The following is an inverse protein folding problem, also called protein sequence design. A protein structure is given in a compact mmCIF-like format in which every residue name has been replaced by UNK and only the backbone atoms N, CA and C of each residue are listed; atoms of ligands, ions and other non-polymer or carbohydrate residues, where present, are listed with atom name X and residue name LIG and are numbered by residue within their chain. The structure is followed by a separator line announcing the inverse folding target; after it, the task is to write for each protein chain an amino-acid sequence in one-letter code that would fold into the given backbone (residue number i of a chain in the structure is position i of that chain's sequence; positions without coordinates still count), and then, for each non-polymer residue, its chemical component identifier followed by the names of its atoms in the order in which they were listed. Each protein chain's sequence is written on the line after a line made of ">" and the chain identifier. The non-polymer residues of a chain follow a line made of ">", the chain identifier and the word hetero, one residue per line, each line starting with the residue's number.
data_IF_817197300855
#
_entry.id   IF_817197300855
#
_cell.length_a   1.000
_cell.length_b   1.000
_cell.length_c   1.000
_cell.angle_alpha   90.00
_cell.angle_beta   90.00
_cell.angle_gamma   90.00
#
_symmetry.space_group_name_H-M   'P 1'
#
loop_
_entity.id
_entity.type
_entity.pdbx_description
1 polymer ?
#
# COMPACT_ATOMS: atom_id res chain seq x y z
N UNK A 1 19.05 0.14 -0.46
CA UNK A 1 17.84 0.60 -0.03
C UNK A 1 17.71 2.50 -0.38
N UNK A 2 18.83 3.00 0.10
CA UNK A 2 19.01 4.82 -0.28
C UNK A 2 18.40 4.88 -1.53
N UNK A 3 19.33 4.00 -2.67
CA UNK A 3 18.81 4.42 -3.90
C UNK A 3 17.55 4.17 -4.47
N UNK A 4 16.64 3.46 -3.52
CA UNK A 4 15.38 3.35 -4.50
C UNK A 4 14.13 4.03 -3.30
N UNK A 5 14.70 5.06 -2.10
CA UNK A 5 14.26 5.60 -1.31
C UNK A 5 14.71 7.48 -2.07
N UNK A 6 15.58 7.36 -2.59
CA UNK A 6 16.59 8.77 -3.57
C UNK A 6 15.17 9.05 -4.54
N UNK A 7 15.01 7.84 -5.45
CA UNK A 7 14.51 7.92 -6.86
C UNK A 7 12.94 8.05 -6.64
N UNK A 8 12.37 7.58 -4.84
CA UNK A 8 10.97 7.47 -5.02
C UNK A 8 10.55 9.07 -4.17
N UNK A 9 11.22 9.46 -3.67
CA UNK A 9 11.59 11.08 -3.15
C UNK A 9 11.76 12.42 -3.72
N UNK A 10 11.97 11.93 -4.92
CA UNK A 10 12.70 13.04 -6.02
C UNK A 10 13.79 13.98 -5.60
N UNK A 11 14.68 13.09 -4.55
CA UNK A 11 15.94 13.27 -3.89
C UNK A 11 17.26 12.87 -4.51
N UNK A 12 18.11 13.72 -4.15
CA UNK A 12 19.41 12.96 -4.89
C UNK A 12 19.63 12.09 -4.43
N UNK A 13 20.88 11.11 -4.74
CA UNK A 13 20.96 10.11 -3.84
C UNK A 13 22.20 10.38 -3.01
N UNK A 14 22.50 11.72 -2.87
CA UNK A 14 23.86 11.95 -1.59
C UNK A 14 23.06 13.43 -1.06
N UNK A 15 21.61 13.12 -1.01
CA UNK A 15 20.73 14.15 -0.05
C UNK A 15 21.55 13.61 1.51
N UNK A 16 21.96 14.75 2.54
CA UNK A 16 22.01 13.87 3.58
C UNK A 16 20.80 13.57 4.75
N UNK A 17 19.53 14.23 4.20
CA UNK A 17 17.96 13.88 4.54
C UNK A 17 17.89 12.54 4.06
N UNK A 18 18.30 12.10 2.83
CA UNK A 18 17.74 10.49 2.40
C UNK A 18 18.99 9.35 3.74
N UNK A 19 19.85 10.04 3.82
CA UNK A 19 20.92 9.31 4.09
C UNK A 19 20.77 8.86 5.58
N UNK A 20 19.99 10.39 6.73
CA UNK A 20 19.65 9.69 8.12
C UNK A 20 18.53 9.35 7.98
N UNK A 21 17.44 9.87 7.06
CA UNK A 21 16.24 8.88 7.00
C UNK A 21 16.07 7.31 7.00
N UNK A 22 16.99 6.96 5.64
CA UNK A 22 17.51 6.19 5.46
C UNK A 22 18.18 5.01 7.18
N UNK A 23 19.29 5.56 7.41
CA UNK A 23 19.47 4.58 8.36
C UNK A 23 18.85 5.05 9.96
N UNK A 24 18.06 5.98 9.88
CA UNK A 24 17.13 5.50 10.93
C UNK A 24 16.08 4.54 10.83
N UNK A 25 15.83 4.07 9.20
CA UNK A 25 14.44 3.70 8.65
C UNK A 25 14.99 1.78 8.83
N UNK A 26 15.95 1.28 9.62
CA UNK A 26 16.59 0.25 9.45
C UNK A 26 16.50 -0.43 8.47
N UNK A 27 16.54 -0.07 7.40
CA UNK A 27 16.24 -1.28 5.76
C UNK A 27 14.66 -0.98 5.53
N UNK A 28 13.87 -0.08 5.98
CA UNK A 28 12.41 0.19 5.07
C UNK A 28 12.33 1.28 4.30
N UNK A 29 12.75 1.50 3.05
CA UNK A 29 12.12 2.05 1.69
C UNK A 29 11.05 3.22 2.68
N UNK A 30 10.10 2.33 2.80
CA UNK A 30 8.60 3.12 3.29
C UNK A 30 8.54 3.74 4.22
N UNK A 31 9.70 3.49 5.13
CA UNK A 31 10.12 4.34 6.86
C UNK A 31 10.89 5.51 6.94
N UNK A 32 11.88 5.24 5.89
CA UNK A 32 12.72 6.53 5.20
C UNK A 32 11.86 7.21 4.85
N UNK A 33 10.64 6.92 3.22
CA UNK A 33 10.04 7.81 2.63
C UNK A 33 9.30 8.58 3.54
N UNK A 34 8.85 7.92 4.87
CA UNK A 34 7.80 8.57 5.98
C UNK A 34 8.70 9.64 6.79
N UNK A 35 10.09 9.52 7.06
CA UNK A 35 10.99 10.33 7.41
C UNK A 35 11.10 11.85 6.29
N UNK A 36 10.96 11.68 5.27
CA UNK A 36 11.47 12.53 4.39
C UNK A 36 10.28 13.17 3.59
N UNK A 37 9.01 12.40 3.39
CA UNK A 37 8.18 12.90 2.26
C UNK A 37 6.58 12.79 3.13
N UNK A 38 6.54 13.81 3.70
CA UNK A 38 4.97 14.83 4.01
C UNK A 38 3.53 13.82 3.27
N UNK A 39 3.65 13.73 1.70
CA UNK A 39 3.18 13.12 0.84
C UNK A 39 2.55 11.59 1.34
N UNK A 40 4.05 10.56 0.58
CA UNK A 40 3.85 9.34 1.07
C UNK A 40 3.27 8.78 2.28
N UNK A 41 3.37 9.42 3.35
CA UNK A 41 2.93 9.53 4.94
C UNK A 41 1.58 9.65 4.84
N UNK A 42 1.19 11.03 3.99
CA UNK A 42 -0.14 10.88 4.35
C UNK A 42 -0.94 9.98 2.97
N UNK A 43 -0.42 9.70 1.79
CA UNK A 43 -0.68 8.38 1.28
C UNK A 43 -0.87 7.01 1.86
N UNK A 44 0.12 7.02 3.08
CA UNK A 44 0.01 5.55 3.66
C UNK A 44 -1.51 5.93 4.47
N UNK A 45 -1.22 7.16 5.41
CA UNK A 45 -2.34 6.85 6.32
C UNK A 45 -3.78 7.10 5.88
N UNK A 46 -4.15 7.86 4.64
CA UNK A 46 -5.19 7.60 3.83
C UNK A 46 -5.36 6.21 3.93
N UNK A 47 -5.17 5.59 3.04
CA UNK A 47 -5.15 4.12 2.41
C UNK A 47 -5.21 2.92 3.82
N UNK A 48 -4.38 3.27 5.00
CA UNK A 48 -4.75 2.83 6.39
C UNK A 48 -5.97 2.76 6.86
N UNK A 49 -6.48 4.37 6.74
CA UNK A 49 -7.91 4.86 7.32
C UNK A 49 -9.22 4.30 6.16
N UNK A 50 -8.73 3.79 5.16
CA UNK A 50 -10.13 3.10 4.64
C UNK A 50 -9.93 1.85 4.71
N UNK A 51 -8.76 1.31 4.64
CA UNK A 51 -8.81 -0.31 5.10
C UNK A 51 -9.30 -0.83 6.03
N UNK A 52 -9.47 0.17 7.45
CA UNK A 52 -10.00 -0.18 8.48
C UNK A 52 -11.34 0.10 8.97
N UNK A 53 -11.96 1.02 7.42
CA UNK A 53 -13.60 0.77 7.12
C UNK A 53 -14.33 -0.26 6.75
N UNK A 54 -13.18 -1.59 5.84
CA UNK A 54 -13.68 -2.43 5.02
C UNK A 54 -14.44 -3.15 6.52
N UNK A 55 -16.05 -3.57 5.78
CA UNK A 55 -16.02 -3.89 4.30
C UNK A 55 -16.64 -2.59 3.64
N UNK A 56 -17.57 -1.44 4.84
CA UNK A 56 -18.01 0.04 4.47
C UNK A 56 -17.07 0.70 4.22
N UNK A 57 -16.87 0.76 2.59
CA UNK A 57 -15.94 1.65 1.96
C UNK A 57 -16.58 3.23 1.03
N UNK A 58 -16.39 4.05 1.88
CA UNK A 58 -16.93 5.67 1.21
C UNK A 58 -16.19 5.41 -1.00
N UNK A 59 -17.31 5.08 -1.62
CA UNK A 59 -16.87 5.59 -3.20
C UNK A 59 -16.23 6.59 -3.23
N UNK A 60 -16.18 7.62 -2.61
CA UNK A 60 -15.80 9.22 -3.16
C UNK A 60 -14.47 9.14 -2.56
N UNK A 61 -14.46 8.32 -1.10
CA UNK A 61 -12.84 8.31 -0.64
C UNK A 61 -11.89 7.90 -1.44
N UNK A 62 -12.71 6.66 -2.23
CA UNK A 62 -11.63 6.07 -2.74
C UNK A 62 -11.33 6.41 -4.40
N UNK A 63 -12.10 7.60 -5.14
CA UNK A 63 -11.92 8.32 -5.73
C UNK A 63 -10.76 9.16 -5.79
N UNK A 64 -11.08 9.62 -4.33
CA UNK A 64 -9.55 10.86 -4.03
C UNK A 64 -8.65 10.02 -3.96
N UNK A 65 -8.53 8.96 -3.41
CA UNK A 65 -6.99 7.83 -3.45
C UNK A 65 -6.50 7.31 -4.61
N UNK A 66 -7.71 7.25 -5.79
CA UNK A 66 -7.32 6.71 -7.00
C UNK A 66 -6.50 7.80 -7.48
N UNK A 67 -6.85 9.12 -7.72
CA UNK A 67 -6.73 10.68 -7.92
C UNK A 67 -5.02 11.05 -7.31
N UNK A 68 -5.08 10.37 -6.13
CA UNK A 68 -3.58 10.83 -5.40
C UNK A 68 -2.58 9.65 -5.53
N UNK A 69 -3.00 8.56 -6.30
CA UNK A 69 -2.04 7.96 -6.65
C UNK A 69 -1.22 8.03 -8.00
N UNK A 70 -2.21 8.89 -8.57
CA UNK A 70 -1.37 9.52 -9.72
C UNK A 70 -1.52 8.75 -11.21
N UNK A 71 -1.62 9.14 -12.40
CA UNK A 71 -1.24 8.35 -13.59
C UNK A 71 0.88 8.24 -13.49
N UNK A 72 1.40 6.73 -13.45
CA UNK A 72 2.38 6.49 -13.50
C UNK A 72 3.42 6.31 -12.58
N UNK A 73 2.87 7.39 -11.28
CA UNK A 73 3.92 7.37 -9.63
C UNK A 73 3.86 6.25 -9.24
N UNK A 74 5.19 5.44 -9.58
CA UNK A 74 5.51 3.81 -9.09
C UNK A 74 5.41 4.28 -7.53
N UNK A 75 6.02 5.35 -7.27
CA UNK A 75 6.48 5.15 -5.87
C UNK A 75 4.82 5.24 -5.14
N UNK A 76 3.79 6.09 -5.35
CA UNK A 76 2.67 6.04 -4.78
C UNK A 76 2.16 4.57 -4.63
N UNK A 77 2.10 4.26 -6.14
CA UNK A 77 1.76 3.12 -6.43
C UNK A 77 2.00 1.48 -4.86
N UNK A 78 3.65 2.01 -5.17
CA UNK A 78 4.39 0.87 -4.31
C UNK A 78 4.39 1.60 -2.78
N UNK A 79 3.99 2.71 -2.05
CA UNK A 79 3.33 3.22 -0.65
C UNK A 79 1.87 2.06 -0.70
N UNK A 80 0.91 2.43 -1.30
CA UNK A 80 -0.08 2.10 -1.58
C UNK A 80 -0.43 0.34 -1.29
N UNK A 81 0.48 -0.23 -2.28
CA UNK A 81 0.57 -1.71 -2.11
C UNK A 81 1.13 -1.97 -0.61
N UNK A 82 2.35 -1.45 -0.10
CA UNK A 82 2.76 -1.74 1.07
C UNK A 82 1.67 -1.57 2.30
N UNK A 83 1.07 -0.57 2.21
CA UNK A 83 -0.09 -0.21 3.20
C UNK A 83 -1.18 -1.46 3.00
N UNK A 84 -1.49 -2.14 2.09
CA UNK A 84 -2.26 -3.15 2.04
C UNK A 84 -1.62 -4.70 2.37
N UNK A 85 -0.54 -4.69 1.97
CA UNK A 85 0.21 -5.26 3.25
C UNK A 85 0.44 -5.94 4.07
N UNK A 86 0.90 -4.64 4.95
CA UNK A 86 0.88 -4.23 6.18
C UNK A 86 -0.85 -4.80 6.84
N UNK A 87 -1.48 -4.42 6.36
CA UNK A 87 -3.14 -4.87 7.07
C UNK A 87 -3.04 -5.75 6.82
N UNK A 88 -2.85 -6.57 5.59
CA UNK A 88 -3.85 -8.10 5.63
C UNK A 88 -2.67 -8.79 6.28
N UNK A 89 -1.48 -8.86 6.51
CA UNK A 89 -0.83 -9.45 7.35
C UNK A 89 -0.75 -9.11 9.15
N UNK A 90 -1.15 -8.40 9.78
CA UNK A 90 -2.00 -7.48 10.94
C UNK A 90 -3.31 -8.74 11.46
N UNK A 91 -4.08 -9.03 10.03
CA UNK A 91 -5.14 -9.71 10.11
C UNK A 91 -5.34 -11.35 10.13
N UNK A 92 -3.99 -11.37 9.25
CA UNK A 92 -3.69 -12.97 9.36
C UNK A 92 -2.99 -13.58 11.33
N UNK A 93 -1.89 -12.35 11.44
CA UNK A 93 -1.75 -12.62 13.13
C UNK A 93 -2.69 -12.21 14.38
N UNK A 94 -3.63 -11.64 13.85
CA UNK A 94 -4.65 -11.31 15.01
C UNK A 94 -5.59 -12.47 14.82
N UNK A 95 -6.31 -12.65 14.08
CA UNK A 95 -7.09 -14.20 13.85
C UNK A 95 -6.61 -14.92 15.00
N UNK A 96 -6.92 -15.80 15.90
CA UNK A 96 -6.88 -16.95 16.21
C UNK A 96 -7.00 -18.07 15.43
N UNK A 97 -5.59 -18.75 14.69
CA UNK A 97 -5.31 -19.02 13.57
C UNK A 97 -6.15 -20.60 13.31
N UNK A 98 -6.91 -21.04 14.49
CA UNK A 98 -7.91 -22.07 14.59
C UNK A 98 -8.80 -21.60 14.29
N UNK A 99 -9.70 -20.93 14.70
CA UNK A 99 -11.03 -20.73 15.23
C UNK A 99 -11.38 -19.91 13.28
N UNK A 100 -10.94 -19.24 12.27
CA UNK A 100 -11.12 -19.29 11.05
C UNK A 100 -10.29 -19.46 9.95
N UNK A 101 -10.02 -20.33 10.14
CA UNK A 101 -9.12 -20.91 8.87
C UNK A 101 -9.62 -20.79 7.13
N UNK A 102 -10.99 -21.48 6.76
CA UNK A 102 -11.51 -20.86 5.74
C UNK A 102 -11.50 -19.34 5.26
N UNK A 103 -11.59 -18.66 6.53
CA UNK A 103 -11.75 -16.66 6.49
C UNK A 103 -10.11 -16.43 6.14
N UNK A 104 -9.13 -16.85 6.91
CA UNK A 104 -7.53 -16.55 6.61
C UNK A 104 -7.33 -17.25 4.91
N UNK A 105 -7.75 -18.35 4.62
CA UNK A 105 -7.46 -19.01 3.32
C UNK A 105 -8.10 -17.76 2.24
N UNK A 106 -9.36 -17.46 2.35
CA UNK A 106 -9.88 -16.65 1.23
C UNK A 106 -9.17 -15.15 1.57
N UNK A 107 -8.58 -14.79 2.21
CA UNK A 107 -8.27 -13.43 2.82
C UNK A 107 -6.17 -13.87 2.09
N UNK A 108 -5.80 -15.13 2.26
CA UNK A 108 -4.57 -15.04 1.11
C UNK A 108 -4.72 -14.76 -0.15
N UNK A 109 -5.60 -15.70 -0.70
CA UNK A 109 -6.47 -16.16 -2.05
C UNK A 109 -6.61 -14.32 -2.49
N UNK A 110 -7.48 -13.92 -2.25
CA UNK A 110 -7.42 -12.39 -2.43
C UNK A 110 -6.15 -11.46 -2.44
N UNK A 111 -5.16 -11.84 -1.38
CA UNK A 111 -4.41 -11.00 -1.36
C UNK A 111 -2.99 -11.30 -2.54
N UNK A 112 -3.06 -12.40 -3.06
CA UNK A 112 -2.27 -12.77 -4.18
C UNK A 112 -2.94 -12.36 -5.66
N UNK A 113 -4.22 -12.34 -5.25
CA UNK A 113 -4.98 -11.44 -6.76
C UNK A 113 -4.75 -10.55 -7.19
N UNK A 114 -4.74 -9.20 -5.44
CA UNK A 114 -3.95 -7.85 -5.33
C UNK A 114 -2.68 -7.64 -5.84
N UNK A 115 -1.90 -8.92 -5.50
CA UNK A 115 -0.50 -8.63 -5.75
C UNK A 115 -0.11 -8.97 -7.58
N UNK A 116 -0.65 -10.23 -7.89
CA UNK A 116 -0.67 -9.87 -9.47
C UNK A 116 -1.34 -8.66 -10.21
N UNK A 117 -2.64 -8.38 -9.52
CA UNK A 117 -3.37 -7.11 -10.01
C UNK A 117 -2.18 -5.86 -10.09
N UNK A 118 -1.70 -5.93 -8.94
CA UNK A 118 -0.75 -4.62 -8.77
C UNK A 118 0.67 -4.45 -9.65
N UNK A 119 1.33 -5.90 -9.91
CA UNK A 119 2.37 -6.14 -10.91
C UNK A 119 2.02 -5.83 -12.03
N UNK A 120 0.55 -5.99 -12.65
CA UNK A 120 0.45 -6.37 -13.98
C UNK A 120 0.13 -4.46 -14.43
N UNK A 121 -0.48 -3.88 -13.22
CA UNK A 121 -0.75 -2.62 -13.57
C UNK A 121 0.77 -1.71 -13.53
N UNK A 122 1.28 -1.89 -12.39
CA UNK A 122 2.79 -1.88 -12.65
C UNK A 122 3.88 -1.69 -13.92
N UNK A 123 3.73 -3.12 -14.39
CA UNK A 123 4.33 -3.74 -15.56
C UNK A 123 3.64 -2.82 -16.93
N UNK A 124 2.30 -2.89 -17.10
CA UNK A 124 1.47 -2.59 -18.60
C UNK A 124 1.21 -1.25 -18.31
N UNK A 125 1.91 -0.29 -17.21
CA UNK A 125 1.92 1.17 -17.13
C UNK A 125 -0.05 1.47 -16.80
N UNK A 126 -1.03 0.68 -16.47
CA UNK A 126 -2.15 0.82 -16.65
C UNK A 126 -3.17 1.60 -15.54
N UNK A 127 -3.83 2.44 -15.92
CA UNK A 127 -4.04 3.28 -14.94
C UNK A 127 -4.30 2.48 -13.05
N UNK A 128 -4.32 3.37 -12.18
CA UNK A 128 -4.05 3.27 -10.86
C UNK A 128 -5.36 3.55 -10.24
N UNK A 129 -6.83 3.85 -10.50
CA UNK A 129 -7.79 4.72 -10.09
C UNK A 129 -8.58 3.14 -10.41
N UNK A 130 -8.64 2.50 -11.64
CA UNK A 130 -9.51 0.95 -11.36
C UNK A 130 -8.89 -0.31 -10.12
N UNK A 131 -7.42 0.23 -10.29
CA UNK A 131 -6.65 -0.95 -9.36
C UNK A 131 -7.03 -0.67 -7.87
N UNK A 132 -7.18 0.28 -7.76
CA UNK A 132 -7.81 1.08 -6.19
C UNK A 132 -9.39 0.48 -6.02
N UNK A 133 -9.83 0.88 -6.97
CA UNK A 133 -11.34 0.15 -6.53
C UNK A 133 -11.09 -1.77 -6.78
N UNK A 134 -10.33 -2.56 -7.75
CA UNK A 134 -10.54 -3.43 -7.36
C UNK A 134 -9.99 -4.56 -5.87
N UNK A 135 -9.00 -3.18 -5.54
CA UNK A 135 -8.34 -3.89 -4.45
C UNK A 135 -9.41 -4.05 -3.03
N UNK A 136 -9.83 -2.79 -3.01
CA UNK A 136 -10.76 -2.50 -1.86
C UNK A 136 -12.36 -3.74 -2.14
N UNK A 137 -12.58 -4.10 -3.40
CA UNK A 137 -13.51 -4.58 -3.36
C UNK A 137 -13.09 -6.07 -3.02
N UNK A 138 -12.01 -6.91 -3.92
CA UNK A 138 -11.66 -7.83 -3.04
C UNK A 138 -11.73 -8.13 -1.52
N UNK A 139 -11.15 -6.99 -1.15
CA UNK A 139 -10.75 -6.96 0.14
C UNK A 139 -12.40 -6.78 1.29
N UNK A 140 -12.92 -6.29 0.94
CA UNK A 140 -14.99 -5.79 1.40
C UNK A 140 -15.08 -7.41 1.15
N UNK A 141 -14.87 -8.13 0.41
CA UNK A 141 -15.82 -10.06 0.16
C UNK A 141 -15.18 -10.56 0.75
N UNK A 142 -13.83 -10.49 0.69
CA UNK A 142 -12.81 -11.45 1.73
C UNK A 142 -13.50 -11.16 3.14
N UNK A 143 -13.46 -9.84 3.93
CA UNK A 143 -13.77 -9.72 5.28
C UNK A 143 -14.82 -9.95 5.79
N UNK A 144 -16.18 -10.06 4.82
CA UNK A 144 -17.85 -10.08 4.97
C UNK A 144 -17.65 -11.80 5.39
#
# INVERSE_FOLDING_TARGET
>A
MVQAAAHAADLAVDDPALTEAADAAEGSVARALTLLGGDAVKLHQRTAALLATLPQVDPRELHALGDALGGSDRVALATFIDSVDRWVGERLHTDDANTNLPRLARLAEVWEKINRAARDTAEYNLERKPLVFSVFGMLAEATR
#
